data_IF_397566837086
#
_entry.id   IF_397566837086
#
_cell.length_a   1.000
_cell.length_b   1.000
_cell.length_c   1.000
_cell.angle_alpha   90.00
_cell.angle_beta   90.00
_cell.angle_gamma   90.00
#
_symmetry.space_group_name_H-M   'P 1'
#
loop_
_entity.id
_entity.type
_entity.pdbx_description
1 polymer ?
#
# COMPACT_ATOMS: atom_id res chain seq x y z
N UNK A 1 34.97 23.46 -4.94
CA UNK A 1 34.74 23.35 -3.09
C UNK A 1 33.36 23.25 -2.75
N UNK A 2 32.59 24.27 -3.06
CA UNK A 2 31.18 24.72 -2.32
C UNK A 2 30.07 24.15 -3.63
N UNK A 3 30.83 24.13 -4.88
CA UNK A 3 29.22 23.33 -5.81
C UNK A 3 29.64 21.76 -5.78
N UNK A 4 30.17 21.23 -5.61
CA UNK A 4 30.30 19.90 -4.76
C UNK A 4 29.42 19.45 -3.92
N UNK A 5 29.31 20.38 -2.64
CA UNK A 5 29.04 20.71 -1.02
C UNK A 5 27.14 20.45 -1.59
N UNK A 6 27.35 21.65 -2.78
CA UNK A 6 25.60 21.73 -2.73
C UNK A 6 25.14 20.36 -3.60
N UNK A 7 25.74 20.19 -4.82
CA UNK A 7 25.40 18.68 -5.34
C UNK A 7 25.20 17.48 -4.25
N UNK A 8 26.04 17.25 -3.19
CA UNK A 8 25.96 16.37 -2.16
C UNK A 8 24.90 16.72 -1.80
N UNK A 9 24.74 17.81 -1.04
CA UNK A 9 23.33 17.96 -0.09
C UNK A 9 21.72 17.85 -1.58
N UNK A 10 21.69 18.04 -2.43
CA UNK A 10 20.91 17.70 -2.94
C UNK A 10 20.65 16.09 -3.45
N UNK A 11 21.25 15.48 -4.01
CA UNK A 11 21.79 13.88 -3.87
C UNK A 11 21.10 13.89 -2.83
N UNK A 12 21.67 13.96 -1.09
CA UNK A 12 21.17 13.03 -0.13
C UNK A 12 19.97 13.85 -0.23
N UNK A 13 19.13 14.93 -0.14
CA UNK A 13 17.67 15.17 0.07
C UNK A 13 17.26 14.26 -1.01
N UNK A 14 17.55 14.23 -2.33
CA UNK A 14 16.71 13.16 -3.28
C UNK A 14 16.50 11.53 -2.47
N UNK A 15 17.86 11.25 -2.32
CA UNK A 15 17.78 9.70 -1.54
C UNK A 15 16.92 9.59 -0.46
N UNK A 16 16.29 10.20 0.34
CA UNK A 16 15.93 10.60 1.28
C UNK A 16 14.50 10.59 1.27
N UNK A 17 13.97 11.42 0.22
CA UNK A 17 12.86 11.18 -0.47
C UNK A 17 12.12 10.24 -0.44
N UNK A 18 13.27 9.35 -2.07
CA UNK A 18 13.10 8.51 -2.35
C UNK A 18 12.59 6.62 -1.53
N UNK A 19 13.71 7.03 -0.39
CA UNK A 19 13.49 6.00 0.27
C UNK A 19 12.11 6.22 1.25
N UNK A 20 11.66 7.46 1.70
CA UNK A 20 10.49 7.82 2.49
C UNK A 20 9.06 7.38 1.69
N UNK A 21 9.21 7.32 0.24
CA UNK A 21 7.94 7.03 -0.88
C UNK A 21 8.24 5.61 -1.08
N UNK A 22 9.50 4.68 -1.13
CA UNK A 22 9.54 3.19 -0.57
C UNK A 22 8.88 3.11 0.70
N UNK A 23 9.16 3.63 2.01
CA UNK A 23 8.22 3.40 2.87
C UNK A 23 6.77 3.57 2.84
N UNK A 24 5.99 4.88 2.12
CA UNK A 24 4.84 4.98 2.50
C UNK A 24 4.25 4.43 1.23
N UNK A 25 4.82 3.76 0.50
CA UNK A 25 3.88 3.12 -0.78
C UNK A 25 3.45 2.15 -0.37
N UNK A 26 3.40 0.94 0.26
CA UNK A 26 1.97 0.15 0.85
C UNK A 26 0.82 0.99 2.10
N UNK A 27 1.38 1.83 2.52
CA UNK A 27 0.92 2.59 3.71
C UNK A 27 -0.17 3.52 2.19
N UNK A 28 0.41 4.28 1.19
CA UNK A 28 -0.57 4.47 0.15
C UNK A 28 -1.44 3.48 -0.84
N UNK A 29 -1.10 2.36 -0.97
CA UNK A 29 -2.09 1.93 -1.74
C UNK A 29 -3.36 1.21 -0.64
N UNK A 30 -2.82 0.96 0.61
CA UNK A 30 -3.31 0.92 1.47
C UNK A 30 -4.81 1.34 1.73
N UNK A 31 -4.57 2.91 1.59
CA UNK A 31 -5.54 3.96 1.88
C UNK A 31 -6.29 3.75 0.12
N UNK A 32 -5.59 3.51 -0.84
CA UNK A 32 -6.16 3.85 -2.31
C UNK A 32 -7.39 2.28 -2.45
N UNK A 33 -6.97 1.67 -1.83
CA UNK A 33 -7.56 0.25 -1.98
C UNK A 33 -8.83 0.66 -0.86
N UNK A 34 -8.89 0.93 0.38
CA UNK A 34 -9.75 1.45 1.09
C UNK A 34 -11.22 2.27 0.84
N UNK A 35 -10.09 3.37 0.06
CA UNK A 35 -10.99 4.31 -0.56
C UNK A 35 -12.10 4.36 -1.91
N UNK A 36 -11.67 2.77 -2.89
CA UNK A 36 -11.87 2.23 -3.57
C UNK A 36 -13.35 0.95 -3.33
N UNK A 37 -12.82 0.39 -1.96
CA UNK A 37 -14.11 -0.24 -1.43
C UNK A 37 -15.34 0.72 -1.14
N UNK A 38 -15.49 1.92 -1.23
CA UNK A 38 -16.81 2.44 -1.04
C UNK A 38 -17.62 2.28 -2.38
N UNK A 39 -17.04 3.01 -3.57
CA UNK A 39 -17.45 2.74 -4.73
C UNK A 39 -17.74 1.76 -5.25
N UNK A 40 -16.83 0.24 -5.24
CA UNK A 40 -17.32 -0.91 -5.75
C UNK A 40 -18.63 -1.63 -4.37
N UNK A 41 -18.51 -0.96 -3.68
CA UNK A 41 -19.89 -1.37 -2.75
C UNK A 41 -21.66 -0.80 -3.25
N UNK A 42 -21.18 0.69 -3.61
CA UNK A 42 -22.09 1.23 -4.27
C UNK A 42 -22.12 0.34 -5.96
N UNK A 43 -21.35 -0.03 -6.21
CA UNK A 43 -21.66 -0.63 -7.75
C UNK A 43 -22.46 -2.04 -7.41
N UNK A 44 -22.06 -2.77 -6.65
CA UNK A 44 -22.62 -3.95 -6.29
C UNK A 44 -24.05 -3.64 -5.65
N UNK A 45 -24.50 -2.52 -5.09
CA UNK A 45 -25.96 -2.55 -4.31
C UNK A 45 -26.31 -2.09 -4.87
N UNK A 46 -26.33 -1.12 -6.72
CA UNK A 46 -27.03 -1.38 -7.83
C UNK A 46 -27.42 -1.83 -8.49
N UNK A 47 -26.66 -3.20 -8.59
CA UNK A 47 -27.04 -4.45 -9.81
C UNK A 47 -28.63 -4.76 -8.90
N UNK A 48 -29.27 -5.27 -9.76
CA UNK A 48 -30.61 -5.70 -9.73
C UNK A 48 -30.38 -6.64 -10.06
N UNK A 49 -30.28 -7.92 -9.61
CA UNK A 49 -29.81 -9.21 -8.76
C UNK A 49 -30.17 -9.86 -7.20
N UNK A 50 -30.87 -10.83 -7.04
CA UNK A 50 -30.78 -11.85 -5.98
C UNK A 50 -29.98 -10.81 -4.25
N UNK A 51 -31.05 -11.01 -3.48
CA UNK A 51 -30.43 -10.35 -2.93
C UNK A 51 -29.32 -10.69 -1.45
N UNK A 52 -29.47 -12.30 -1.80
CA UNK A 52 -28.17 -13.44 -1.00
C UNK A 52 -27.11 -13.06 -2.01
N UNK A 53 -27.37 -13.34 -3.46
CA UNK A 53 -25.98 -12.81 -3.97
C UNK A 53 -25.22 -11.53 -4.11
N UNK A 54 -26.36 -10.70 -4.03
CA UNK A 54 -25.93 -9.32 -3.81
C UNK A 54 -24.99 -8.85 -2.68
N UNK A 55 -25.15 -9.50 -1.54
CA UNK A 55 -24.45 -9.58 -0.26
C UNK A 55 -23.26 -10.66 -0.14
N UNK A 56 -23.31 -11.93 -0.79
CA UNK A 56 -22.47 -12.56 -1.30
C UNK A 56 -21.04 -11.85 -1.85
N UNK A 57 -21.47 -11.38 -3.06
CA UNK A 57 -20.83 -10.51 -3.83
C UNK A 57 -20.05 -9.54 -2.96
N UNK A 58 -21.13 -8.62 -1.88
CA UNK A 58 -20.21 -7.78 -1.27
C UNK A 58 -18.96 -8.54 -0.36
N UNK A 59 -19.65 -9.39 0.26
CA UNK A 59 -18.53 -9.85 1.17
C UNK A 59 -17.37 -10.39 0.91
N UNK A 60 -17.47 -11.19 -0.26
CA UNK A 60 -16.10 -11.69 -1.49
C UNK A 60 -15.28 -10.95 -1.48
N UNK A 61 -16.11 -9.77 -2.00
CA UNK A 61 -15.05 -8.84 -2.61
C UNK A 61 -14.72 -7.80 -1.31
N UNK A 62 -14.93 -7.71 -0.39
CA UNK A 62 -14.42 -7.04 1.24
C UNK A 62 -13.28 -7.96 1.57
N UNK A 63 -13.40 -9.33 1.63
CA UNK A 63 -12.98 -10.18 2.23
C UNK A 63 -11.31 -10.45 1.06
N UNK A 64 -11.27 -10.52 -0.01
CA UNK A 64 -10.53 -9.92 -1.12
C UNK A 64 -9.81 -8.75 -0.81
N UNK A 65 -9.78 -7.47 -0.46
CA UNK A 65 -9.80 -6.46 -0.66
C UNK A 65 -9.01 -6.67 0.77
N UNK A 66 -9.36 -6.85 1.32
CA UNK A 66 -9.29 -7.15 3.10
C UNK A 66 -7.50 -7.94 3.37
N UNK A 67 -7.92 -9.30 2.02
CA UNK A 67 -6.60 -10.35 2.00
C UNK A 67 -5.51 -9.87 1.68
N UNK A 68 -5.73 -9.03 0.19
CA UNK A 68 -4.56 -8.35 -0.51
C UNK A 68 -3.63 -7.42 0.21
N UNK A 69 -4.70 -6.44 0.83
CA UNK A 69 -4.40 -5.24 1.87
C UNK A 69 -3.11 -6.02 2.80
N UNK A 70 -3.74 -7.21 3.66
CA UNK A 70 -3.13 -8.14 4.79
C UNK A 70 -1.77 -8.66 3.90
N UNK A 71 -1.91 -9.26 2.48
CA UNK A 71 -0.44 -9.79 2.21
C UNK A 71 0.23 -8.39 2.04
N UNK A 72 0.25 -7.42 1.66
CA UNK A 72 0.78 -6.40 1.33
C UNK A 72 2.02 -5.95 3.00
N UNK A 73 1.14 -5.94 3.25
CA UNK A 73 1.52 -5.43 5.15
C UNK A 73 2.41 -6.40 5.38
N UNK A 74 2.02 -7.68 5.77
CA UNK A 74 2.73 -9.12 5.87
C UNK A 74 4.10 -9.33 5.06
N UNK A 75 4.11 -8.80 3.80
CA UNK A 75 4.93 -8.93 2.66
C UNK A 75 6.13 -7.65 2.53
N UNK A 76 5.67 -6.46 3.48
CA UNK A 76 6.43 -5.35 3.47
C UNK A 76 7.56 -5.36 4.74
N UNK A 77 6.75 -6.10 6.35
CA UNK A 77 6.87 -6.08 7.52
C UNK A 77 7.62 -7.46 7.19
N UNK A 78 7.88 -8.52 6.85
CA UNK A 78 8.97 -9.61 6.22
C UNK A 78 10.43 -9.11 5.48
N UNK A 79 10.16 -7.98 4.67
CA UNK A 79 11.22 -7.64 3.61
C UNK A 79 11.87 -6.46 4.72
N UNK A 80 11.39 -6.01 5.92
CA UNK A 80 11.74 -5.15 6.65
C UNK A 80 12.81 -5.88 7.56
N UNK A 81 12.11 -6.65 8.83
CA UNK A 81 12.61 -7.44 9.10
C UNK A 81 14.45 -8.29 8.56
N UNK A 82 14.37 -8.79 7.43
CA UNK A 82 15.18 -9.13 6.67
C UNK A 82 16.25 -8.41 6.57
N UNK A 83 15.67 -6.95 6.41
CA UNK A 83 16.45 -5.97 6.07
C UNK A 83 17.31 -5.47 7.29
N UNK A 84 16.66 -5.91 8.20
CA UNK A 84 17.66 -5.12 9.79
C UNK A 84 18.29 -6.27 9.96
N UNK A 85 18.00 -7.47 9.66
CA UNK A 85 18.47 -8.49 9.70
C UNK A 85 20.13 -8.59 9.37
N UNK A 86 20.48 -8.06 8.03
CA UNK A 86 21.42 -8.05 7.63
C UNK A 86 22.37 -6.96 7.76
N UNK A 87 21.67 -5.82 7.99
CA UNK A 87 22.49 -4.51 8.73
C UNK A 87 23.15 -4.72 9.91
N UNK A 88 22.82 -5.77 10.59
CA UNK A 88 23.27 -6.31 12.05
C UNK A 88 24.04 -7.22 12.28
N UNK A 89 24.53 -7.79 10.94
CA UNK A 89 25.70 -8.96 10.52
C UNK A 89 26.87 -7.91 9.92
#
# INVERSE_FOLDING_TARGET
>A
MHDLIILASIVAVALAVAYLFEILRPLIIGLLLAYLAFPIYWFIASLDIDPLLRIFLQVMVFTAIYGFVLYMVVTYLYKLRVRMRAAKG
#
